data_IF_582799974572
#
_entry.id   IF_582799974572
#
_cell.length_a   1.000
_cell.length_b   1.000
_cell.length_c   1.000
_cell.angle_alpha   90.00
_cell.angle_beta   90.00
_cell.angle_gamma   90.00
#
_symmetry.space_group_name_H-M   'P 1'
#
loop_
_entity.id
_entity.type
_entity.pdbx_description
1 polymer ?
#
# COMPACT_ATOMS: atom_id res chain seq x y z
N UNK A 1 27.93 23.35 -14.95
CA UNK A 1 27.12 22.88 -15.81
C UNK A 1 25.89 22.83 -15.18
N UNK A 2 24.85 23.60 -16.15
CA UNK A 2 23.76 23.75 -15.90
C UNK A 2 22.93 22.36 -16.17
N UNK A 3 22.50 21.78 -15.49
CA UNK A 3 21.62 20.10 -15.43
C UNK A 3 20.16 20.94 -16.62
N UNK A 4 20.23 21.31 -18.07
CA UNK A 4 18.91 21.42 -18.50
C UNK A 4 17.87 20.54 -18.01
N UNK A 5 16.69 21.61 -17.44
CA UNK A 5 15.31 21.08 -16.88
C UNK A 5 14.62 20.62 -17.83
N UNK A 6 14.53 19.12 -17.98
CA UNK A 6 13.11 18.67 -19.54
C UNK A 6 12.21 19.75 -19.13
N UNK A 7 11.77 19.99 -20.05
CA UNK A 7 10.30 20.82 -20.17
C UNK A 7 9.39 20.32 -19.37
N UNK A 8 9.10 20.87 -18.46
CA UNK A 8 7.70 20.08 -17.57
C UNK A 8 6.10 20.91 -18.14
N UNK A 9 5.66 19.31 -19.49
CA UNK A 9 4.59 19.27 -19.81
C UNK A 9 3.77 19.97 -18.20
N UNK A 10 2.89 20.97 -18.60
CA UNK A 10 1.68 20.78 -17.72
C UNK A 10 0.79 20.73 -18.60
N UNK A 11 0.04 19.55 -18.28
CA UNK A 11 -1.30 19.46 -18.72
C UNK A 11 -2.90 20.16 -17.66
N UNK A 12 -3.56 21.07 -18.76
CA UNK A 12 -4.90 21.25 -17.68
C UNK A 12 -5.83 20.16 -17.61
N UNK A 13 -6.25 20.45 -16.28
CA UNK A 13 -7.15 19.81 -15.61
C UNK A 13 -8.23 20.51 -15.41
N UNK A 14 -9.81 19.94 -15.55
CA UNK A 14 -11.23 20.47 -14.51
C UNK A 14 -11.25 21.22 -13.59
N UNK A 15 -11.37 22.07 -12.88
CA UNK A 15 -11.51 22.46 -12.10
C UNK A 15 -12.09 21.31 -10.43
N UNK A 16 -13.27 20.60 -10.69
CA UNK A 16 -14.09 19.49 -10.09
C UNK A 16 -12.91 18.86 -9.96
N UNK A 17 -12.27 18.22 -11.02
CA UNK A 17 -11.19 17.41 -10.57
C UNK A 17 -9.86 17.50 -9.66
N UNK A 18 -9.82 18.76 -10.01
CA UNK A 18 -9.12 20.03 -8.40
C UNK A 18 -9.17 19.86 -7.52
N UNK A 19 -10.81 20.21 -7.23
CA UNK A 19 -11.12 20.26 -5.75
C UNK A 19 -11.41 18.38 -5.48
N UNK A 20 -11.80 17.50 -6.01
CA UNK A 20 -11.82 16.27 -5.69
C UNK A 20 -10.10 15.96 -5.36
N UNK A 21 -9.23 16.05 -5.97
CA UNK A 21 -8.17 15.79 -5.46
C UNK A 21 -8.18 16.20 -4.19
N UNK A 22 -7.79 17.73 -3.76
CA UNK A 22 -7.70 18.25 -2.75
C UNK A 22 -8.52 17.65 -1.66
N UNK A 23 -9.65 17.63 -1.88
CA UNK A 23 -10.79 16.68 -0.99
C UNK A 23 -10.37 15.51 -0.43
N UNK A 24 -9.94 14.48 -1.80
CA UNK A 24 -10.19 13.13 -0.85
C UNK A 24 -8.66 12.48 -1.19
N UNK A 25 -7.82 13.52 -1.49
CA UNK A 25 -6.23 12.54 -1.28
C UNK A 25 -5.95 12.78 -0.06
N UNK A 26 -6.03 13.31 0.90
CA UNK A 26 -6.30 13.50 2.49
C UNK A 26 -6.48 12.46 3.21
N UNK A 27 -7.86 11.96 2.86
CA UNK A 27 -8.63 10.67 3.79
C UNK A 27 -8.22 9.84 3.39
N UNK A 28 -7.79 9.58 1.79
CA UNK A 28 -7.39 8.43 1.16
C UNK A 28 -5.81 8.27 1.69
N UNK A 29 -5.34 8.87 1.91
CA UNK A 29 -3.95 8.98 1.87
C UNK A 29 -3.50 8.44 3.52
N UNK A 30 -4.57 9.09 4.19
CA UNK A 30 -4.78 8.56 6.30
C UNK A 30 -4.76 7.47 6.03
N UNK A 31 -6.11 7.17 5.70
CA UNK A 31 -6.71 6.31 6.07
C UNK A 31 -5.37 4.62 5.64
N UNK A 32 -4.81 4.60 4.24
CA UNK A 32 -3.93 4.18 4.17
C UNK A 32 -2.59 3.70 5.53
N UNK A 33 -2.41 4.87 5.52
CA UNK A 33 -1.10 5.30 6.39
C UNK A 33 -1.29 4.80 7.83
N UNK A 34 -2.87 4.58 8.56
CA UNK A 34 -3.38 4.56 9.49
C UNK A 34 -3.32 2.76 9.81
N UNK A 35 -3.93 1.74 8.25
CA UNK A 35 -4.08 0.89 8.25
C UNK A 35 -2.33 0.14 8.13
N UNK A 36 -1.33 1.06 7.43
CA UNK A 36 -0.37 0.49 7.62
C UNK A 36 0.19 0.40 9.25
N UNK A 37 0.15 1.81 9.69
CA UNK A 37 0.91 1.36 11.19
C UNK A 37 -0.20 0.69 12.15
N UNK A 38 -1.48 0.20 11.75
CA UNK A 38 -2.32 -0.49 12.32
C UNK A 38 -1.89 -2.17 12.13
N UNK A 39 -1.43 -2.33 11.06
CA UNK A 39 -0.93 -3.89 10.13
C UNK A 39 0.29 -3.76 10.67
N UNK A 40 1.23 -2.94 11.11
CA UNK A 40 2.61 -3.13 11.71
C UNK A 40 2.96 -3.33 12.87
N UNK A 41 2.03 -3.00 13.84
CA UNK A 41 1.63 -3.36 14.87
C UNK A 41 1.44 -5.02 15.31
N UNK A 42 0.64 -4.98 14.63
CA UNK A 42 -0.45 -6.70 14.31
C UNK A 42 0.86 -7.12 14.18
N UNK A 43 1.56 -7.15 13.02
CA UNK A 43 3.29 -7.74 12.65
C UNK A 43 3.82 -8.26 13.96
N UNK A 44 4.20 -7.03 14.62
CA UNK A 44 5.32 -7.01 15.30
C UNK A 44 4.83 -7.58 16.53
N UNK A 45 3.41 -8.13 17.22
CA UNK A 45 2.84 -9.34 17.85
C UNK A 45 2.71 -10.48 17.45
N UNK A 46 2.79 -10.58 16.06
CA UNK A 46 2.81 -11.98 15.52
C UNK A 46 4.10 -12.68 15.87
N UNK A 47 4.90 -11.50 15.27
CA UNK A 47 6.51 -11.96 15.05
C UNK A 47 7.12 -12.08 16.51
N UNK A 48 6.67 -11.55 17.40
CA UNK A 48 7.04 -11.73 19.08
C UNK A 48 6.36 -12.91 19.39
N UNK A 49 5.16 -13.11 19.20
CA UNK A 49 4.79 -14.32 20.04
C UNK A 49 4.62 -15.72 19.13
N UNK A 50 4.57 -15.78 17.97
CA UNK A 50 4.31 -16.95 16.57
C UNK A 50 6.10 -17.30 16.33
N UNK A 51 6.77 -16.25 15.79
CA UNK A 51 7.66 -16.54 15.45
C UNK A 51 8.76 -17.78 16.23
N UNK A 52 8.94 -17.38 16.86
CA UNK A 52 9.57 -18.51 17.80
C UNK A 52 9.12 -20.04 17.76
N UNK A 53 8.00 -19.79 17.97
CA UNK A 53 7.71 -21.12 17.65
C UNK A 53 7.25 -22.19 16.43
N UNK A 54 7.13 -21.33 15.77
CA UNK A 54 6.61 -21.90 14.27
C UNK A 54 7.67 -20.90 13.20
N UNK A 55 9.23 -20.93 12.67
CA UNK A 55 9.99 -20.14 12.35
C UNK A 55 9.26 -20.26 10.83
N UNK A 56 8.64 -20.81 10.20
CA UNK A 56 7.52 -20.00 8.40
C UNK A 56 7.02 -18.77 8.70
N UNK A 57 6.50 -19.24 9.91
CA UNK A 57 6.04 -17.60 10.56
C UNK A 57 6.37 -16.55 9.98
N UNK A 58 7.96 -16.57 10.22
CA UNK A 58 9.03 -15.70 10.45
C UNK A 58 9.06 -15.12 8.72
N UNK A 59 9.02 -16.00 7.59
CA UNK A 59 8.89 -15.51 6.37
C UNK A 59 7.62 -14.78 5.86
N UNK A 60 6.23 -15.26 6.71
CA UNK A 60 5.30 -14.57 6.39
C UNK A 60 5.40 -13.42 7.18
N UNK A 61 5.65 -13.06 7.79
CA UNK A 61 5.97 -11.42 9.08
C UNK A 61 6.56 -10.76 7.83
N UNK A 62 7.92 -11.41 7.20
CA UNK A 62 8.56 -10.79 6.32
C UNK A 62 8.21 -10.33 4.70
N UNK A 63 7.29 -11.12 4.58
CA UNK A 63 6.66 -10.92 3.04
C UNK A 63 5.49 -9.64 3.40
N UNK A 64 4.68 -9.94 4.64
CA UNK A 64 3.68 -8.75 4.80
C UNK A 64 4.06 -7.24 5.15
N UNK A 65 5.49 -7.53 6.11
CA UNK A 65 6.40 -6.12 6.28
C UNK A 65 6.61 -5.44 5.35
N UNK A 66 7.29 -5.91 3.86
CA UNK A 66 7.37 -5.95 2.58
C UNK A 66 5.89 -5.09 1.88
N UNK A 67 4.68 -5.82 2.08
CA UNK A 67 3.80 -5.33 1.62
C UNK A 67 3.09 -3.76 2.76
N UNK A 68 3.50 -4.04 3.63
CA UNK A 68 3.14 -2.33 4.64
C UNK A 68 4.07 -1.36 4.06
N UNK A 69 5.30 -1.61 3.42
CA UNK A 69 6.33 -0.99 3.12
C UNK A 69 5.40 -0.33 1.90
N UNK A 70 5.43 -0.94 0.99
CA UNK A 70 4.67 -0.54 -0.21
C UNK A 70 3.56 0.17 -0.12
N UNK A 71 2.47 -0.20 0.52
CA UNK A 71 1.43 0.27 1.08
C UNK A 71 1.71 1.67 2.01
N UNK A 72 2.32 2.03 2.58
CA UNK A 72 3.32 3.21 2.70
C UNK A 72 3.28 4.04 1.94
N UNK A 73 4.57 3.44 1.23
CA UNK A 73 4.82 4.45 -0.07
C UNK A 73 3.62 4.78 -1.20
N UNK A 74 2.81 4.10 -1.59
CA UNK A 74 1.39 4.22 -2.00
C UNK A 74 0.72 5.62 -0.99
N UNK A 75 0.58 5.76 -0.01
CA UNK A 75 -0.06 6.41 1.50
C UNK A 75 0.47 7.90 0.86
N UNK A 76 1.80 7.64 1.02
CA UNK A 76 3.12 9.25 0.58
C UNK A 76 2.34 10.01 -0.73
N UNK A 77 2.34 9.11 -1.70
CA UNK A 77 2.49 9.21 -3.23
C UNK A 77 0.92 9.77 -3.17
N UNK A 78 0.13 9.32 -2.39
CA UNK A 78 -1.82 9.71 -2.36
C UNK A 78 -1.60 11.10 -2.01
N UNK A 79 -0.95 11.03 -0.50
CA UNK A 79 -0.30 12.44 0.35
C UNK A 79 -0.30 13.48 -0.56
N UNK A 80 0.63 13.35 -1.56
CA UNK A 80 1.63 14.61 -1.70
C UNK A 80 0.68 14.82 -3.62
N UNK A 81 0.11 14.08 -3.86
CA UNK A 81 -0.86 14.36 -5.08
C UNK A 81 -1.41 15.92 -5.33
N UNK A 82 -1.84 16.62 -4.32
CA UNK A 82 -2.35 18.00 -4.19
C UNK A 82 -1.21 19.34 -4.58
N UNK A 83 0.24 18.63 -4.24
CA UNK A 83 1.14 19.40 -4.17
C UNK A 83 1.38 19.98 -5.66
N UNK A 84 1.22 18.21 -6.31
CA UNK A 84 1.66 18.70 -8.00
C UNK A 84 0.64 18.97 -8.97
N UNK A 85 -0.74 19.43 -8.11
CA UNK A 85 -1.69 20.03 -9.09
C UNK A 85 -2.02 21.67 -8.50
N UNK A 86 -1.05 22.23 -9.20
CA UNK A 86 -0.77 24.13 -8.95
C UNK A 86 -1.71 24.63 -10.28
N UNK A 87 -2.72 25.40 -9.83
CA UNK A 87 -3.41 26.53 -10.51
C UNK A 87 -4.07 25.73 -12.24
N UNK A 88 -4.78 24.38 -11.53
CA UNK A 88 -5.83 23.98 -12.57
C UNK A 88 -4.68 22.98 -13.73
N UNK A 89 -3.45 22.69 -13.20
CA UNK A 89 -2.04 22.17 -14.15
C UNK A 89 -2.11 20.91 -13.12
N UNK A 90 -1.72 19.77 -14.23
CA UNK A 90 -0.90 18.70 -13.60
C UNK A 90 0.48 18.42 -14.16
N UNK A 91 1.27 18.26 -13.40
CA UNK A 91 2.82 17.59 -14.52
C UNK A 91 2.82 16.67 -14.68
N UNK A 92 2.90 16.46 -15.74
CA UNK A 92 2.46 15.05 -16.72
C UNK A 92 3.69 14.02 -16.14
N UNK A 93 4.83 14.41 -16.06
CA UNK A 93 5.79 13.57 -15.87
C UNK A 93 5.82 12.86 -13.92
N UNK A 94 5.08 14.12 -13.08
CA UNK A 94 5.14 13.77 -11.74
C UNK A 94 3.72 12.51 -11.76
N UNK A 95 2.60 12.94 -12.59
CA UNK A 95 1.74 12.08 -12.59
C UNK A 95 1.75 10.55 -13.13
N UNK A 96 2.56 10.76 -14.15
CA UNK A 96 2.37 9.12 -14.44
C UNK A 96 3.58 8.47 -13.22
N UNK A 97 4.34 9.12 -13.26
CA UNK A 97 5.17 8.41 -12.31
C UNK A 97 4.46 7.94 -10.97
N UNK A 98 3.34 8.84 -10.26
CA UNK A 98 3.05 8.67 -9.01
C UNK A 98 1.52 7.20 -9.62
N UNK A 99 1.09 7.22 -10.67
CA UNK A 99 0.56 6.50 -11.07
C UNK A 99 1.07 5.06 -11.43
N UNK A 100 2.45 5.28 -12.11
CA UNK A 100 3.16 3.83 -12.41
C UNK A 100 3.27 2.79 -11.29
N UNK A 101 3.79 3.65 -10.07
CA UNK A 101 4.20 3.73 -9.08
C UNK A 101 3.23 2.90 -8.18
N UNK A 102 2.21 3.60 -7.91
CA UNK A 102 1.18 3.09 -6.80
C UNK A 102 0.36 1.66 -7.50
N UNK A 103 0.60 1.51 -9.00
CA UNK A 103 -0.02 0.49 -9.50
C UNK A 103 1.24 -0.87 -9.37
N UNK A 104 2.57 -0.66 -9.10
CA UNK A 104 3.57 -1.72 -9.15
C UNK A 104 3.40 -1.93 -7.84
N UNK A 105 3.69 -0.75 -6.87
CA UNK A 105 3.74 -1.30 -5.34
C UNK A 105 2.40 -1.56 -5.01
N UNK A 106 1.10 -1.38 -4.91
CA UNK A 106 0.41 -2.15 -5.23
C UNK A 106 -0.04 -3.71 -4.83
N UNK A 107 0.53 -3.88 -6.36
CA UNK A 107 0.25 -5.46 -6.96
C UNK A 107 1.60 -5.89 -6.64
N UNK A 108 2.80 -5.60 -6.04
CA UNK A 108 3.85 -6.03 -5.13
C UNK A 108 3.37 -6.47 -3.91
N UNK A 109 2.76 -5.94 -3.17
CA UNK A 109 1.96 -5.66 -2.14
C UNK A 109 1.20 -6.90 -1.99
N UNK A 110 -0.25 -6.31 -2.96
CA UNK A 110 -0.95 -7.79 -3.08
C UNK A 110 -0.41 -9.09 -3.21
N UNK A 111 0.55 -9.20 -3.90
CA UNK A 111 1.24 -10.41 -4.15
C UNK A 111 2.09 -11.49 -2.89
N UNK A 112 2.95 -10.12 -2.09
CA UNK A 112 3.04 -10.62 -0.97
C UNK A 112 2.12 -11.01 0.27
N UNK A 113 0.93 -10.02 0.19
CA UNK A 113 0.29 -10.32 1.13
C UNK A 113 -0.47 -11.82 0.69
N UNK A 114 -1.00 -12.42 -0.31
CA UNK A 114 -1.16 -13.45 -1.45
C UNK A 114 -0.34 -14.49 -0.96
N UNK A 115 0.81 -14.42 -1.64
CA UNK A 115 2.17 -15.80 -0.61
C UNK A 115 1.92 -15.87 0.77
N UNK A 116 1.34 -14.64 1.52
CA UNK A 116 1.68 -15.24 2.88
C UNK A 116 0.69 -16.11 3.92
N UNK A 117 -0.79 -16.05 2.78
CA UNK A 117 -1.97 -16.49 2.76
C UNK A 117 -1.71 -18.16 2.53
N UNK A 118 -0.17 -17.75 1.75
CA UNK A 118 0.05 -19.45 1.45
C UNK A 118 0.77 -20.36 2.11
N UNK A 119 1.84 -19.14 2.79
CA UNK A 119 2.86 -19.81 3.78
C UNK A 119 2.16 -20.26 4.90
N UNK A 120 0.86 -19.63 5.35
CA UNK A 120 0.44 -19.58 6.60
C UNK A 120 0.16 -20.78 6.75
N UNK A 121 -0.99 -21.36 5.97
CA UNK A 121 -1.55 -22.75 5.95
C UNK A 121 -0.28 -23.96 6.28
N UNK A 122 0.26 -24.26 5.28
CA UNK A 122 1.70 -24.78 5.45
C UNK A 122 2.28 -24.53 6.67
N UNK A 123 2.86 -23.47 6.90
CA UNK A 123 3.16 -23.56 8.45
C UNK A 123 2.72 -24.06 9.68
N UNK A 124 1.30 -24.17 9.05
CA UNK A 124 0.64 -25.05 10.27
C UNK A 124 0.06 -26.21 10.19
N UNK A 125 0.33 -26.81 8.86
CA UNK A 125 -0.02 -27.83 9.14
C UNK A 125 1.09 -29.01 9.22
N UNK A 126 2.46 -28.39 9.07
CA UNK A 126 3.63 -29.21 9.45
C UNK A 126 3.75 -29.16 10.84
N UNK A 127 2.64 -28.19 11.74
CA UNK A 127 3.13 -28.10 13.13
C UNK A 127 1.89 -27.98 13.96
N UNK A 128 1.06 -28.96 13.39
CA UNK A 128 -0.55 -29.28 13.70
C UNK A 128 -0.77 -29.86 14.86
N UNK A 129 0.05 -30.36 15.80
CA UNK A 129 0.34 -31.11 17.02
C UNK A 129 1.03 -29.99 17.68
N UNK A 130 1.74 -29.32 17.65
CA UNK A 130 3.07 -28.17 18.71
C UNK A 130 1.98 -26.84 18.83
N UNK A 131 0.99 -26.63 18.06
CA UNK A 131 0.24 -25.14 18.58
C UNK A 131 -0.74 -25.20 18.38
N UNK A 132 -1.42 -24.57 19.39
CA UNK A 132 -2.64 -24.25 19.27
C UNK A 132 -3.03 -22.72 19.13
N UNK A 133 -3.69 -23.10 17.41
CA UNK A 133 -4.00 -21.66 16.61
C UNK A 133 -5.29 -20.95 17.20
N UNK A 134 -5.09 -20.35 17.84
CA UNK A 134 -6.04 -19.19 18.75
C UNK A 134 -6.33 -18.39 17.65
N UNK A 135 -7.70 -17.54 17.87
CA UNK A 135 -8.22 -16.31 17.24
C UNK A 135 -7.69 -15.51 16.61
N UNK A 136 -6.38 -15.28 18.03
CA UNK A 136 -5.32 -14.10 18.01
C UNK A 136 -4.55 -14.37 16.68
N UNK A 137 -3.90 -15.25 16.19
CA UNK A 137 -3.40 -14.74 14.86
C UNK A 137 -3.62 -14.53 13.34
N UNK A 138 -5.20 -15.11 13.67
CA UNK A 138 -6.30 -13.70 12.19
C UNK A 138 -6.63 -12.69 12.51
N UNK A 139 -6.86 -12.49 13.86
CA UNK A 139 -7.02 -11.29 14.36
C UNK A 139 -6.16 -10.11 14.28
N UNK A 140 -4.55 -11.07 14.63
CA UNK A 140 -3.67 -9.83 14.75
C UNK A 140 -2.58 -10.13 13.36
N UNK A 141 -3.12 -11.09 12.38
CA UNK A 141 -1.88 -11.29 10.96
C UNK A 141 -3.08 -10.71 10.15
N UNK A 142 -3.81 -11.84 9.48
CA UNK A 142 -4.76 -12.20 8.55
C UNK A 142 -5.64 -10.92 8.04
N UNK A 143 -5.89 -10.42 8.94
CA UNK A 143 -7.40 -9.64 9.04
C UNK A 143 -6.64 -8.26 8.65
N UNK A 144 -6.06 -7.55 8.96
CA UNK A 144 -5.29 -6.26 9.26
C UNK A 144 -4.42 -6.70 7.92
N UNK A 145 -3.86 -7.40 7.44
CA UNK A 145 -3.31 -7.54 5.93
C UNK A 145 -4.44 -8.06 4.62
N UNK A 146 -5.32 -8.52 5.04
CA UNK A 146 -6.44 -8.48 3.76
C UNK A 146 -7.21 -6.95 3.74
N UNK A 147 -7.13 -6.41 4.87
CA UNK A 147 -7.77 -4.63 5.19
C UNK A 147 -6.91 -4.00 3.90
N UNK A 148 -5.66 -4.33 4.38
CA UNK A 148 -3.91 -3.58 3.70
C UNK A 148 -4.48 -3.41 1.99
N UNK A 149 -4.53 -4.58 1.56
CA UNK A 149 -4.31 -5.06 -0.08
C UNK A 149 -5.57 -4.27 -0.34
N UNK A 150 -6.79 -4.53 0.08
CA UNK A 150 -8.02 -4.13 -0.27
C UNK A 150 -8.52 -3.03 -0.24
N UNK A 151 -7.84 -1.93 0.88
CA UNK A 151 -7.45 -0.27 1.07
C UNK A 151 -6.70 0.16 -0.33
N UNK A 152 -5.59 -0.87 -0.10
CA UNK A 152 -4.18 -0.35 -0.99
C UNK A 152 -5.28 -0.13 -2.79
N UNK A 153 -5.75 -1.26 -2.95
CA UNK A 153 -6.51 -1.00 -4.12
C UNK A 153 -7.65 0.02 -4.58
N UNK A 154 -8.21 0.38 -3.55
CA UNK A 154 -8.79 1.50 -3.48
C UNK A 154 -8.29 2.94 -3.42
N UNK A 155 -7.26 2.95 -3.21
CA UNK A 155 -5.93 4.07 -3.15
C UNK A 155 -5.84 3.97 -5.08
N UNK A 156 -5.05 3.13 -5.05
CA UNK A 156 -4.60 3.10 -6.72
C UNK A 156 -5.65 3.17 -7.64
N UNK A 157 -7.06 2.51 -7.10
CA UNK A 157 -8.31 3.08 -8.35
C UNK A 157 -8.53 4.71 -8.16
N UNK A 158 -8.27 4.99 -7.12
CA UNK A 158 -8.67 6.66 -6.63
C UNK A 158 -7.21 7.49 -7.65
N UNK A 159 -5.99 7.29 -7.69
CA UNK A 159 -4.88 7.72 -8.36
C UNK A 159 -5.24 7.30 -9.98
N UNK A 160 -5.64 6.24 -10.28
CA UNK A 160 -5.42 5.98 -11.67
C UNK A 160 -6.92 6.68 -12.54
N UNK A 161 -7.66 6.79 -11.38
CA UNK A 161 -9.13 7.68 -11.89
C UNK A 161 -8.77 9.40 -11.87
N UNK A 162 -7.84 9.74 -11.22
CA UNK A 162 -7.25 11.50 -11.23
C UNK A 162 -6.32 11.62 -12.15
N UNK A 163 -5.22 10.63 -12.11
CA UNK A 163 -4.30 10.90 -13.48
C UNK A 163 -4.74 9.52 -14.28
N UNK A 164 -5.28 10.06 -15.15
CA UNK A 164 -5.85 9.89 -16.61
C UNK A 164 -4.99 9.18 -17.68
N UNK A 165 -5.10 8.31 -18.29
CA UNK A 165 -3.96 7.67 -19.50
C UNK A 165 -4.07 9.07 -20.35
N UNK A 166 -2.89 9.57 -20.53
CA UNK A 166 -2.53 10.64 -21.37
C UNK A 166 -2.44 10.04 -22.41
N UNK A 167 -3.30 9.38 -23.64
CA UNK A 167 -2.79 9.24 -24.85
C UNK A 167 -1.89 10.51 -25.29
#
# INVERSE_FOLDING_TARGET
>A
MARARKPVSYQPIPPDLVARIRRSALPVGLGLLGLSIVTTVALVFVAVRWTPRLPLTGTMVGLQAGAVIEAFIVAVIVLSLPEHVASGYLDRNAGFAARRNAIVFWLAGFAKTAFSFVVLPLALSINFDKVDVGLGLFLAGLLPALALALYGGFAVAFVRRVVPRLS
#
